data_IF_051627427224
#
_entry.id   IF_051627427224
#
_cell.length_a   1.000
_cell.length_b   1.000
_cell.length_c   1.000
_cell.angle_alpha   90.00
_cell.angle_beta   90.00
_cell.angle_gamma   90.00
#
_symmetry.space_group_name_H-M   'P 1'
#
loop_
_entity.id
_entity.type
_entity.pdbx_description
1 polymer ?
#
# COMPACT_ATOMS: atom_id res chain seq x y z
N UNK A 1 -10.61 -18.73 -10.46
CA UNK A 1 -9.98 -17.38 -9.54
C UNK A 1 -9.08 -16.61 -9.85
N UNK A 2 -8.15 -16.03 -10.40
CA UNK A 2 -6.86 -15.35 -10.27
C UNK A 2 -6.15 -15.15 -8.50
N UNK A 3 -5.33 -15.93 -7.86
CA UNK A 3 -5.15 -15.40 -6.74
C UNK A 3 -4.78 -13.96 -6.97
N UNK A 4 -4.82 -12.86 -5.73
CA UNK A 4 -4.19 -11.64 -5.41
C UNK A 4 -2.61 -11.85 -5.39
N UNK A 5 -1.79 -11.42 -5.77
CA UNK A 5 0.05 -11.50 -5.89
C UNK A 5 -0.05 -10.55 -4.74
N UNK A 6 0.62 -11.00 -3.96
CA UNK A 6 1.49 -10.31 -2.75
C UNK A 6 2.91 -9.55 -2.94
N UNK A 7 3.46 -8.35 -2.48
CA UNK A 7 4.44 -7.97 -2.82
C UNK A 7 4.48 -7.43 -1.08
N UNK A 8 5.55 -8.32 -0.13
CA UNK A 8 5.83 -8.07 0.94
C UNK A 8 7.16 -7.30 1.42
N UNK A 9 6.87 -5.72 2.06
CA UNK A 9 7.53 -4.80 1.86
C UNK A 9 7.91 -4.71 3.70
N UNK A 10 9.05 -4.39 4.09
CA UNK A 10 9.74 -3.31 5.62
C UNK A 10 8.72 -2.61 5.89
N UNK A 11 7.85 -1.98 4.84
CA UNK A 11 6.78 -0.38 5.60
C UNK A 11 5.19 -1.26 5.47
N UNK A 12 4.47 -0.29 6.39
CA UNK A 12 3.09 -0.51 6.20
C UNK A 12 2.24 0.49 5.05
N UNK A 13 1.16 -0.51 4.12
CA UNK A 13 0.75 0.43 3.76
C UNK A 13 -0.73 0.74 4.00
N UNK A 14 -1.76 1.65 4.66
CA UNK A 14 -2.80 1.80 4.49
C UNK A 14 -3.44 2.64 3.91
N UNK A 15 -4.39 2.45 3.72
CA UNK A 15 -6.00 2.77 2.97
C UNK A 15 -5.80 4.51 3.10
N UNK A 16 -5.66 4.85 1.38
CA UNK A 16 -5.45 6.09 1.25
C UNK A 16 -4.09 6.59 1.57
N UNK A 17 -3.37 5.54 2.13
CA UNK A 17 -1.42 5.90 2.17
C UNK A 17 -0.88 6.05 0.51
N UNK A 18 -0.14 6.67 0.42
CA UNK A 18 0.65 6.95 -1.08
C UNK A 18 2.24 6.28 -0.86
N UNK A 19 2.14 5.24 -1.54
CA UNK A 19 3.54 4.35 -1.86
C UNK A 19 4.57 4.53 -3.22
N UNK A 20 5.43 5.09 -3.23
CA UNK A 20 6.52 5.30 -4.10
C UNK A 20 7.38 4.09 -4.18
N UNK A 21 7.18 3.30 -4.95
CA UNK A 21 8.20 2.27 -5.43
C UNK A 21 9.29 1.64 -6.23
N UNK A 22 10.19 1.49 -6.16
CA UNK A 22 11.31 0.87 -6.96
C UNK A 22 11.30 -0.21 -7.39
N UNK A 23 10.86 -1.15 -8.18
CA UNK A 23 10.22 -2.46 -8.82
C UNK A 23 11.49 -2.92 -9.98
N UNK A 24 12.65 -3.88 -9.22
CA UNK A 24 13.63 -3.81 -10.21
C UNK A 24 13.69 -5.34 -10.14
N UNK A 25 13.38 -6.29 -9.58
CA UNK A 25 12.94 -8.19 -9.69
C UNK A 25 12.07 -8.29 -10.30
N UNK A 26 12.81 -9.09 -11.61
CA UNK A 26 11.38 -9.62 -12.62
C UNK A 26 10.39 -10.34 -12.12
N UNK A 27 10.03 -11.32 -11.01
CA UNK A 27 9.01 -11.14 -10.79
C UNK A 27 8.11 -10.09 -10.19
N UNK A 28 8.41 -9.02 -9.62
CA UNK A 28 7.83 -8.02 -9.53
C UNK A 28 7.43 -7.32 -10.72
N UNK A 29 8.08 -6.89 -11.48
CA UNK A 29 7.58 -6.17 -13.06
C UNK A 29 6.83 -6.90 -13.55
N UNK A 30 6.92 -8.39 -13.61
CA UNK A 30 5.80 -8.92 -14.38
C UNK A 30 4.57 -9.18 -13.50
N UNK A 31 4.66 -9.04 -12.49
CA UNK A 31 3.63 -8.44 -11.01
C UNK A 31 2.57 -7.34 -12.12
N UNK A 32 4.01 -6.56 -11.69
CA UNK A 32 2.79 -4.58 -12.12
C UNK A 32 2.26 -5.06 -13.15
N UNK A 33 2.94 -5.63 -14.42
CA UNK A 33 2.31 -5.48 -15.81
C UNK A 33 0.87 -6.73 -15.72
N UNK A 34 1.24 -7.42 -15.56
CA UNK A 34 -0.37 -8.02 -15.58
C UNK A 34 -1.27 -6.76 -14.67
N UNK A 35 -0.99 -6.44 -13.43
CA UNK A 35 -1.83 -5.32 -12.29
C UNK A 35 -2.18 -4.28 -13.24
N UNK A 36 -1.34 -3.79 -14.17
CA UNK A 36 -1.84 -2.70 -14.85
C UNK A 36 -2.63 -2.90 -16.21
N UNK A 37 -2.47 -4.18 -16.83
CA UNK A 37 -3.22 -4.65 -18.20
C UNK A 37 -4.62 -5.00 -17.82
N UNK A 38 -4.95 -5.28 -16.47
CA UNK A 38 -5.58 -6.37 -15.74
C UNK A 38 -7.16 -4.88 -14.81
N UNK A 39 -6.20 -3.66 -15.06
CA UNK A 39 -6.65 -2.75 -13.91
C UNK A 39 -7.02 -3.28 -12.16
N UNK A 40 -5.81 -3.92 -11.87
CA UNK A 40 -6.08 -5.07 -10.54
C UNK A 40 -5.50 -4.43 -9.55
N UNK A 41 -5.66 -4.38 -8.53
CA UNK A 41 -4.53 -3.99 -7.40
C UNK A 41 -4.01 -5.40 -7.50
N UNK A 42 -2.51 -5.25 -6.43
CA UNK A 42 -1.92 -6.23 -5.61
C UNK A 42 -2.42 -5.87 -4.27
N UNK A 43 -1.60 -6.75 -3.67
CA UNK A 43 -1.57 -6.82 -1.98
C UNK A 43 -0.15 -6.48 -1.46
N UNK A 44 0.02 -5.16 -0.30
CA UNK A 44 1.19 -5.47 0.28
C UNK A 44 1.19 -5.64 1.54
N UNK A 45 2.08 -6.56 2.15
CA UNK A 45 2.05 -6.89 3.30
C UNK A 45 3.63 -6.60 4.23
N UNK A 46 3.71 -6.25 5.45
CA UNK A 46 4.48 -6.16 6.03
C UNK A 46 5.37 -7.42 5.99
N UNK A 47 6.64 -7.38 6.17
CA UNK A 47 7.67 -8.50 6.18
C UNK A 47 8.06 -8.48 7.73
N UNK A 48 7.95 -10.00 8.56
CA UNK A 48 7.91 -9.93 10.02
C UNK A 48 8.99 -10.88 9.70
N UNK A 49 9.93 -11.69 8.61
CA UNK A 49 11.37 -12.08 8.77
C UNK A 49 11.40 -12.32 7.13
N UNK A 50 13.16 -12.15 7.04
CA UNK A 50 13.74 -12.00 5.42
C UNK A 50 13.78 -10.52 5.00
N UNK A 51 13.78 -10.30 3.95
CA UNK A 51 14.32 -8.96 3.18
C UNK A 51 13.19 -9.21 2.13
N UNK A 52 13.37 -7.92 1.59
CA UNK A 52 12.52 -7.31 0.70
C UNK A 52 12.30 -8.07 -1.03
N UNK A 53 14.17 -8.77 -1.18
CA UNK A 53 14.71 -8.92 -2.22
C UNK A 53 15.32 -10.32 -1.77
N UNK A 54 15.12 -10.98 -3.09
CA UNK A 54 15.70 -12.45 -3.25
C UNK A 54 14.24 -13.89 -2.43
N UNK A 55 14.95 -14.40 -1.72
CA UNK A 55 13.83 -15.25 -0.89
C UNK A 55 12.83 -14.72 -0.39
N UNK A 56 11.19 -15.84 -0.96
CA UNK A 56 10.06 -14.98 -0.10
C UNK A 56 10.34 -15.13 0.78
N UNK A 57 9.82 -13.37 1.69
CA UNK A 57 9.60 -12.80 3.34
C UNK A 57 8.75 -13.61 3.55
N UNK A 58 8.76 -13.95 5.37
CA UNK A 58 7.52 -13.98 6.01
C UNK A 58 6.96 -12.78 6.19
N UNK A 59 5.56 -12.64 6.06
CA UNK A 59 4.54 -11.48 6.19
C UNK A 59 3.68 -11.73 7.27
N UNK A 60 3.52 -10.70 7.37
CA UNK A 60 1.93 -10.33 8.45
C UNK A 60 0.61 -11.04 7.68
N UNK A 61 -0.50 -11.59 7.59
CA UNK A 61 -1.38 -12.01 7.20
C UNK A 61 -2.55 -10.94 6.41
N UNK A 62 -2.32 -9.78 7.52
CA UNK A 62 -3.30 -8.92 7.31
C UNK A 62 -2.22 -7.94 5.92
N UNK A 63 -3.02 -7.45 4.97
CA UNK A 63 -1.98 -6.20 4.25
C UNK A 63 -3.05 -5.35 3.72
N UNK A 64 -2.96 -4.62 2.46
CA UNK A 64 -3.28 -3.01 1.97
C UNK A 64 -3.39 -3.90 0.74
N UNK A 65 -4.69 -3.34 -0.02
CA UNK A 65 -4.79 -3.58 -1.62
C UNK A 65 -3.76 -2.72 -2.04
N UNK A 66 -3.26 -2.50 -2.92
CA UNK A 66 -2.87 -1.00 -3.81
C UNK A 66 -2.71 -0.90 -5.42
N UNK A 67 -3.43 0.00 -5.15
CA UNK A 67 -4.21 0.50 -6.98
C UNK A 67 -2.28 1.25 -6.93
N UNK A 68 -2.37 0.75 -8.75
CA UNK A 68 -1.44 1.87 -9.23
C UNK A 68 -1.91 2.89 -9.81
N UNK A 69 -1.53 4.16 -9.58
CA UNK A 69 -1.78 5.14 -10.22
C UNK A 69 -0.85 6.24 -11.04
N UNK A 70 0.18 5.64 -10.99
CA UNK A 70 1.54 6.20 -11.94
C UNK A 70 2.69 5.21 -12.29
N UNK A 71 2.76 5.11 -12.93
CA UNK A 71 4.31 4.14 -12.98
C UNK A 71 5.04 5.14 -14.21
N UNK A 72 6.63 4.75 -14.15
CA UNK A 72 7.01 5.03 -15.65
C UNK A 72 9.10 4.20 -15.26
N UNK A 73 9.26 3.99 -16.40
CA UNK A 73 10.84 3.58 -16.62
C UNK A 73 11.79 4.35 -17.27
N UNK A 74 12.10 5.19 -16.99
CA UNK A 74 13.17 5.95 -17.26
C UNK A 74 14.37 5.01 -17.67
N UNK A 75 15.01 4.42 -16.29
CA UNK A 75 15.49 3.40 -16.80
C UNK A 75 15.69 1.81 -17.52
N UNK A 76 16.13 1.27 -18.31
CA UNK A 76 15.78 0.55 -18.31
C UNK A 76 15.96 -1.03 -17.56
N UNK A 77 15.20 -1.77 -17.10
CA UNK A 77 15.11 -2.50 -16.06
C UNK A 77 14.79 -2.28 -14.42
N UNK A 78 14.37 -0.61 -14.26
CA UNK A 78 14.05 -0.03 -13.21
C UNK A 78 12.56 0.60 -13.27
N UNK A 79 11.50 -0.30 -13.05
CA UNK A 79 10.45 0.25 -12.62
C UNK A 79 9.60 1.27 -11.39
N UNK A 80 9.62 2.53 -11.67
CA UNK A 80 9.05 3.25 -10.70
C UNK A 80 7.56 3.92 -10.49
N UNK A 81 6.85 2.90 -9.65
CA UNK A 81 5.15 2.89 -9.75
C UNK A 81 4.79 3.71 -8.21
N UNK A 82 4.04 4.36 -8.36
CA UNK A 82 3.28 4.89 -7.48
C UNK A 82 2.11 4.23 -6.93
N UNK A 83 1.26 3.77 -5.74
CA UNK A 83 0.69 3.37 -5.36
C UNK A 83 -0.04 3.79 -4.27
N UNK A 84 -1.58 3.69 -4.05
CA UNK A 84 -2.44 4.25 -3.58
C UNK A 84 -3.10 3.02 -2.40
N UNK A 85 -3.37 2.92 -1.29
CA UNK A 85 -3.71 1.87 -0.58
C UNK A 85 -5.16 1.76 -0.64
N UNK A 86 -5.87 1.04 -0.76
CA UNK A 86 -7.55 1.11 -0.85
C UNK A 86 -7.94 0.60 0.40
N UNK A 87 -8.33 -0.85 0.76
CA UNK A 87 -8.91 -1.49 1.26
C UNK A 87 -8.16 -2.51 2.00
N UNK A 88 -8.17 -2.79 3.59
CA UNK A 88 -7.56 -4.13 4.11
C UNK A 88 -8.05 -4.93 3.77
N UNK A 89 -7.00 -6.96 3.64
CA UNK A 89 -7.02 -7.64 3.16
C UNK A 89 -6.87 -8.80 4.35
N UNK A 90 -7.21 -9.82 3.98
CA UNK A 90 -6.93 -11.23 5.35
C UNK A 90 -6.54 -12.20 4.35
N UNK A 91 -5.31 -12.51 4.46
CA UNK A 91 -4.97 -13.62 3.71
C UNK A 91 -5.54 -14.97 4.53
N UNK A 92 -6.42 -16.08 3.90
CA UNK A 92 -7.04 -17.48 4.13
C UNK A 92 -5.80 -18.15 3.61
N UNK A 93 -5.21 -18.49 2.59
CA UNK A 93 -4.31 -19.32 2.01
C UNK A 93 -3.06 -18.44 0.59
N UNK A 94 -2.37 -18.95 1.13
CA UNK A 94 -1.26 -18.34 0.37
C UNK A 94 0.16 -19.54 -0.81
N UNK A 95 0.08 -18.94 -1.58
CA UNK A 95 1.53 -20.44 -2.40
C UNK A 95 3.22 -19.48 -2.71
N UNK A 96 3.65 -19.93 -3.26
CA UNK A 96 4.86 -19.37 -3.29
C UNK A 96 4.50 -19.91 -4.77
N UNK A 97 5.05 -19.31 -5.64
CA UNK A 97 5.22 -19.97 -7.57
C UNK A 97 6.98 -20.26 -7.54
N UNK A 98 7.01 -20.18 -8.73
CA UNK A 98 8.26 -21.19 -9.31
C UNK A 98 9.42 -20.06 -9.60
N UNK A 99 8.94 -18.84 -9.28
CA UNK A 99 9.28 -17.26 -9.60
C UNK A 99 9.30 -16.69 -8.32
N UNK A 100 9.22 -17.48 -6.88
CA UNK A 100 8.83 -16.62 -5.65
C UNK A 100 7.90 -15.82 -5.59
N UNK A 101 7.14 -15.25 -6.63
CA UNK A 101 6.16 -14.88 -6.57
C UNK A 101 4.98 -15.73 -4.97
N UNK A 102 4.66 -14.44 -4.28
CA UNK A 102 3.54 -15.02 -3.43
C UNK A 102 2.24 -14.60 -4.08
N UNK A 103 1.30 -15.84 -4.25
CA UNK A 103 -0.02 -15.70 -4.22
C UNK A 103 -0.80 -16.13 -3.67
N UNK A 104 -2.19 -15.33 -3.29
CA UNK A 104 -2.62 -15.26 -2.13
C UNK A 104 -4.51 -15.64 -2.92
N UNK A 105 -4.89 -16.36 -1.59
CA UNK A 105 -6.60 -16.32 -1.47
C UNK A 105 -7.02 -15.58 -0.66
N UNK A 106 -7.28 -14.05 -0.65
CA UNK A 106 -8.11 -13.40 0.16
C UNK A 106 -9.17 -12.75 0.87
N UNK A 107 -9.73 -12.56 1.32
CA UNK A 107 -10.90 -12.01 2.12
C UNK A 107 -10.57 -10.13 2.49
N UNK A 108 -11.25 -9.89 1.87
CA UNK A 108 -10.98 -8.11 1.90
C UNK A 108 -12.03 -7.95 3.15
N UNK A 109 -11.36 -7.16 4.21
CA UNK A 109 -12.16 -6.66 5.13
C UNK A 109 -13.14 -5.19 5.01
N UNK A 110 -13.90 -5.23 6.36
CA UNK A 110 -14.76 -4.23 5.99
C UNK A 110 -13.79 -2.88 6.91
N UNK A 111 -14.30 -1.94 6.09
CA UNK A 111 -13.71 -0.61 6.41
C UNK A 111 -14.20 0.03 7.74
N UNK A 112 -13.43 0.48 8.67
CA UNK A 112 -13.65 0.92 9.49
C UNK A 112 -15.06 1.74 9.64
N UNK A 113 -15.99 2.01 10.99
CA UNK A 113 -16.97 2.77 10.88
C UNK A 113 -16.50 4.44 10.94
N UNK A 114 -16.99 5.49 9.90
CA UNK A 114 -16.71 6.58 9.77
C UNK A 114 -17.19 6.97 11.06
N UNK A 115 -16.97 7.62 11.93
CA UNK A 115 -17.82 8.19 12.71
C UNK A 115 -16.94 9.31 13.09
N UNK A 116 -17.37 10.46 14.07
CA UNK A 116 -16.40 11.93 14.21
C UNK A 116 -15.39 11.38 15.29
N UNK A 117 -14.57 12.29 15.31
CA UNK A 117 -13.32 11.97 16.20
C UNK A 117 -13.47 12.44 17.21
N UNK A 118 -13.37 11.68 18.72
CA UNK A 118 -13.62 11.58 19.98
C UNK A 118 -12.66 13.34 20.21
N UNK A 119 -13.90 13.75 21.35
CA UNK A 119 -13.28 15.35 21.85
C UNK A 119 -11.79 14.94 22.49
N UNK A 120 -11.61 13.87 23.44
CA UNK A 120 -10.35 13.40 24.05
C UNK A 120 -9.54 13.13 23.04
N UNK A 121 -9.62 13.01 21.86
CA UNK A 121 -8.54 12.37 20.39
C UNK A 121 -8.50 13.44 19.82
N UNK A 122 -9.14 14.54 19.75
CA UNK A 122 -8.66 15.69 19.34
C UNK A 122 -6.97 16.31 18.82
N UNK A 123 -6.46 16.06 20.31
CA UNK A 123 -5.29 16.47 20.34
C UNK A 123 -4.32 15.45 19.00
N UNK A 124 -4.71 14.18 18.65
CA UNK A 124 -4.11 13.29 17.31
C UNK A 124 -4.88 13.89 16.65
N UNK A 125 -5.97 14.28 15.95
CA UNK A 125 -6.31 15.14 15.18
C UNK A 125 -5.71 15.97 14.52
N UNK A 126 -5.46 17.12 15.75
CA UNK A 126 -4.50 18.41 15.21
C UNK A 126 -3.07 18.12 14.92
N UNK A 127 -2.39 16.95 15.64
CA UNK A 127 -1.11 16.35 15.32
C UNK A 127 -0.92 15.67 13.54
N UNK A 128 -1.94 15.38 13.68
CA UNK A 128 -2.40 14.65 12.35
C UNK A 128 -2.42 15.75 11.15
N UNK A 129 -3.01 16.80 11.54
CA UNK A 129 -3.42 17.78 10.91
C UNK A 129 -2.26 18.56 10.71
N UNK A 130 -1.34 18.68 11.50
CA UNK A 130 -0.04 19.53 11.39
C UNK A 130 0.89 18.73 10.46
N UNK A 131 1.19 17.61 10.72
CA UNK A 131 1.96 16.16 10.14
C UNK A 131 1.49 16.98 8.97
N UNK A 132 0.37 16.48 8.08
CA UNK A 132 0.04 16.67 6.81
C UNK A 132 0.36 17.74 5.93
N UNK A 133 -0.01 19.02 6.84
CA UNK A 133 0.59 20.60 6.45
C UNK A 133 2.43 20.53 6.04
N UNK A 134 3.07 20.10 7.27
CA UNK A 134 4.16 20.01 7.22
C UNK A 134 4.60 19.51 5.99
N UNK A 135 4.18 18.08 5.35
CA UNK A 135 4.70 17.14 4.40
C UNK A 135 4.17 17.70 2.65
N UNK A 136 3.04 18.76 2.96
CA UNK A 136 2.40 19.61 2.43
C UNK A 136 3.44 20.34 1.90
N UNK A 137 4.55 21.30 2.86
CA UNK A 137 5.59 22.28 2.30
C UNK A 137 6.34 22.11 2.31
N UNK A 138 6.95 20.84 2.57
CA UNK A 138 8.14 20.25 2.32
C UNK A 138 8.48 19.41 0.78
N UNK A 139 7.18 18.93 0.11
CA UNK A 139 6.60 18.26 -1.27
C UNK A 139 5.46 18.51 -1.94
N UNK A 140 6.10 20.37 -2.32
CA UNK A 140 4.81 20.85 -3.16
C UNK A 140 4.40 19.84 -3.93
N UNK A 141 4.82 19.40 -4.92
CA UNK A 141 4.46 18.70 -5.68
C UNK A 141 3.75 17.48 -5.53
N UNK A 142 2.06 17.52 -6.45
CA UNK A 142 1.16 16.82 -5.87
C UNK A 142 1.48 15.27 -6.07
N UNK A 143 2.54 14.91 -6.75
CA UNK A 143 2.47 13.43 -7.26
C UNK A 143 3.30 13.18 -6.82
N UNK A 144 4.12 13.75 -5.66
CA UNK A 144 5.16 13.20 -5.04
C UNK A 144 4.62 13.27 -3.43
N UNK A 145 3.85 13.45 -3.03
CA UNK A 145 3.19 13.73 -1.65
C UNK A 145 2.91 12.20 -1.42
N UNK A 146 3.14 12.01 0.09
CA UNK A 146 2.73 10.74 0.46
C UNK A 146 1.22 10.47 1.11
N UNK A 147 0.38 11.22 1.31
CA UNK A 147 -1.15 11.13 1.83
C UNK A 147 -1.58 11.78 0.42
N UNK A 148 -2.61 11.34 0.51
CA UNK A 148 -4.13 10.97 -0.67
C UNK A 148 -4.98 12.15 0.23
N UNK A 149 -5.19 13.29 -1.14
CA UNK A 149 -6.92 14.16 -1.04
C UNK A 149 -7.76 12.79 -1.50
N UNK A 150 -8.91 13.38 -0.85
CA UNK A 150 -9.19 14.49 0.56
C UNK A 150 -8.94 14.28 1.71
N UNK A 151 -8.49 15.00 2.09
CA UNK A 151 -7.92 14.72 3.68
C UNK A 151 -9.23 15.29 4.83
N UNK A 152 -10.07 13.78 5.27
CA UNK A 152 -10.76 13.66 6.48
C UNK A 152 -10.46 13.98 7.61
N UNK A 153 -9.71 14.88 8.30
CA UNK A 153 -9.59 15.08 9.47
C UNK A 153 -10.96 15.14 10.33
N UNK A 154 -12.13 14.93 10.22
CA UNK A 154 -13.08 14.82 11.13
C UNK A 154 -13.06 13.64 11.39
N UNK A 155 -13.02 12.92 10.82
CA UNK A 155 -13.09 11.13 10.33
C UNK A 155 -11.86 10.45 11.39
N UNK A 156 -12.65 9.78 12.25
CA UNK A 156 -11.84 9.07 13.34
C UNK A 156 -10.92 7.81 12.56
N UNK A 157 -11.89 7.15 11.65
CA UNK A 157 -11.18 6.00 10.59
C UNK A 157 -9.96 6.43 9.51
N UNK A 158 -10.36 7.73 8.63
CA UNK A 158 -9.22 8.58 8.35
C UNK A 158 -7.97 8.65 9.24
N UNK A 159 -8.07 9.36 10.89
CA UNK A 159 -7.50 9.66 11.41
C UNK A 159 -6.29 8.91 12.17
N UNK A 160 -7.11 7.60 12.18
CA UNK A 160 -6.62 6.31 12.89
C UNK A 160 -5.55 5.29 12.00
N UNK A 161 -5.86 5.78 10.38
CA UNK A 161 -4.51 5.31 9.82
C UNK A 161 -3.20 5.61 9.61
#
# INVERSE_FOLDING_TARGET
MNRLAIFPLSTILFPGGVLPLRIFETRYMDMVRECMKEDRPFGICQITRGAETGEPAEHEPVGCLARITEWDMQQLGLLHVRVVGVRRFRIREHRVERNALIRADVEVLEDDPDVPVPRDLHCCRDLVKQIVAQLEQEEPRQDRRLVARPYCYESASWVSN
#
